data_IF_394650620272
#
_entry.id   IF_394650620272
#
_cell.length_a   1.000
_cell.length_b   1.000
_cell.length_c   1.000
_cell.angle_alpha   90.00
_cell.angle_beta   90.00
_cell.angle_gamma   90.00
#
_symmetry.space_group_name_H-M   'P 1'
#
loop_
_entity.id
_entity.type
_entity.pdbx_description
1 polymer ?
#
# COMPACT_ATOMS: atom_id res chain seq x y z
N UNK A 1 -3.75 14.63 8.11
CA UNK A 1 -3.99 13.51 7.55
C UNK A 1 -5.51 13.31 7.12
N UNK A 2 -5.97 12.48 6.68
CA UNK A 2 -7.79 12.92 5.54
C UNK A 2 -8.23 11.61 6.89
N UNK A 3 -9.46 12.77 6.71
CA UNK A 3 -10.57 11.91 7.75
C UNK A 3 -11.73 11.02 6.66
N UNK A 4 -12.04 10.10 6.99
CA UNK A 4 -12.39 9.00 6.45
C UNK A 4 -14.20 9.85 6.10
N UNK A 5 -14.83 9.91 5.49
CA UNK A 5 -16.06 10.25 5.19
C UNK A 5 -17.24 8.85 4.82
N UNK A 6 -18.21 9.09 4.74
CA UNK A 6 -19.40 7.59 4.31
C UNK A 6 -19.25 7.21 3.26
N UNK A 7 -18.68 7.75 2.49
CA UNK A 7 -18.80 7.87 1.17
C UNK A 7 -17.44 7.27 0.66
N UNK A 8 -16.06 7.32 1.47
CA UNK A 8 -14.59 6.92 1.52
C UNK A 8 -14.15 6.30 2.65
N UNK A 9 -13.42 5.41 2.24
CA UNK A 9 -12.42 4.93 2.92
C UNK A 9 -10.84 5.53 2.98
N UNK A 10 -10.42 5.88 4.14
CA UNK A 10 -8.99 6.01 4.13
C UNK A 10 -7.96 4.69 4.01
N UNK A 11 -6.65 4.63 3.12
CA UNK A 11 -5.94 4.02 3.49
C UNK A 11 -4.38 4.57 3.74
N UNK A 12 -3.99 3.69 4.73
CA UNK A 12 -2.91 4.72 4.89
C UNK A 12 -1.62 3.65 5.11
N UNK A 13 -0.68 3.95 4.40
CA UNK A 13 0.33 3.31 4.26
C UNK A 13 1.84 4.47 5.26
N UNK A 14 1.96 3.22 5.80
CA UNK A 14 2.95 3.29 7.10
C UNK A 14 4.51 2.66 6.31
N UNK A 15 5.77 3.68 6.13
CA UNK A 15 6.93 3.04 6.85
C UNK A 15 7.81 3.09 7.93
N UNK A 16 7.68 2.21 9.01
CA UNK A 16 8.29 2.92 10.06
C UNK A 16 9.55 2.56 10.16
N UNK A 17 9.95 1.49 9.32
CA UNK A 17 11.72 1.20 9.01
C UNK A 17 12.60 2.65 8.02
N UNK A 18 13.31 2.64 8.84
CA UNK A 18 14.73 3.36 7.84
C UNK A 18 15.22 2.50 7.35
N UNK A 19 15.34 1.18 7.51
CA UNK A 19 16.11 0.31 6.40
C UNK A 19 15.40 0.13 5.12
N UNK A 20 16.75 0.73 4.24
CA UNK A 20 16.18 0.89 2.12
C UNK A 20 16.32 2.35 2.40
N UNK A 21 16.86 3.38 3.55
CA UNK A 21 16.67 4.81 3.39
C UNK A 21 16.58 5.28 1.80
N UNK A 22 17.33 5.12 1.20
CA UNK A 22 17.36 5.46 -0.06
C UNK A 22 16.64 4.64 -1.22
N UNK A 23 15.84 3.60 -0.78
CA UNK A 23 15.35 3.04 -1.53
C UNK A 23 13.40 3.22 -1.27
N UNK A 24 12.74 3.83 -2.77
CA UNK A 24 11.45 4.36 -2.41
C UNK A 24 10.97 3.45 -3.48
N UNK A 25 9.49 3.15 -2.91
CA UNK A 25 8.54 2.54 -4.25
C UNK A 25 7.26 2.61 -4.79
N UNK A 26 6.50 2.97 -5.63
CA UNK A 26 5.51 2.70 -5.74
C UNK A 26 4.44 2.01 -5.42
N UNK A 27 2.97 2.34 -4.69
CA UNK A 27 1.95 1.68 -4.79
C UNK A 27 1.20 2.03 -5.32
N UNK A 28 0.10 1.05 -5.96
CA UNK A 28 -1.15 0.90 -6.79
C UNK A 28 -2.26 0.09 -6.29
N UNK A 29 -3.25 1.23 -6.85
CA UNK A 29 -4.77 0.63 -6.30
C UNK A 29 -5.21 0.14 -7.68
N UNK A 30 -4.97 -1.32 -8.03
CA UNK A 30 -5.21 -1.62 -9.36
C UNK A 30 -3.91 -0.61 -10.65
N UNK A 31 -4.66 -0.43 -11.47
CA UNK A 31 -3.98 0.24 -12.83
C UNK A 31 -3.76 1.93 -12.16
N UNK A 32 -4.40 2.66 -10.88
CA UNK A 32 -3.97 3.58 -10.88
C UNK A 32 -3.01 4.23 -9.41
N UNK A 33 -1.63 4.53 -9.57
CA UNK A 33 -0.75 5.06 -8.98
C UNK A 33 -1.78 5.57 -7.86
N UNK A 34 -1.17 5.10 -6.24
CA UNK A 34 -1.77 5.89 -5.01
C UNK A 34 -0.65 6.55 -4.30
N UNK A 35 0.47 6.68 -4.41
CA UNK A 35 0.94 6.80 -3.53
C UNK A 35 3.05 6.30 -3.95
N UNK A 36 3.88 7.02 -2.92
CA UNK A 36 5.44 6.36 -3.23
C UNK A 36 5.36 6.08 -1.47
N UNK A 37 6.27 4.88 -0.74
CA UNK A 37 6.56 4.53 0.24
C UNK A 37 8.02 4.94 0.20
N UNK A 38 8.07 6.26 1.26
CA UNK A 38 9.38 6.95 1.15
C UNK A 38 9.68 6.21 3.33
N UNK A 39 11.21 5.92 3.56
CA UNK A 39 11.48 5.44 4.83
C UNK A 39 10.87 6.37 5.67
N UNK A 40 10.42 6.16 6.49
CA UNK A 40 10.27 7.11 7.74
C UNK A 40 9.22 7.71 7.75
N UNK A 41 8.42 7.40 6.51
CA UNK A 41 7.16 8.55 6.04
C UNK A 41 6.03 7.85 6.26
N UNK A 42 4.74 8.30 6.06
CA UNK A 42 3.59 7.47 5.51
C UNK A 42 2.59 8.37 4.77
N UNK A 43 1.33 8.08 4.05
CA UNK A 43 0.60 8.93 3.16
C UNK A 43 -0.54 8.11 3.39
N UNK A 44 -1.55 8.93 2.56
CA UNK A 44 -3.00 8.54 2.69
C UNK A 44 -3.44 8.44 1.33
N UNK A 45 -5.02 7.27 1.26
CA UNK A 45 -5.12 7.13 -0.09
C UNK A 45 -6.64 7.05 0.19
N UNK A 46 -7.57 8.13 -0.46
CA UNK A 46 -8.86 7.83 -0.54
C UNK A 46 -9.19 7.02 -1.63
N UNK A 47 -9.74 5.95 -0.84
CA UNK A 47 -10.15 4.79 -1.55
C UNK A 47 -11.99 4.61 -1.74
N UNK A 48 -12.77 4.26 -3.15
CA UNK A 48 -14.05 4.31 -2.90
C UNK A 48 -14.42 2.96 -1.75
N UNK A 49 -15.17 2.58 -1.32
CA UNK A 49 -15.37 1.52 -0.78
C UNK A 49 -16.01 0.11 -1.87
N UNK A 50 -15.47 -0.79 -1.33
CA UNK A 50 -15.75 -1.53 -2.38
C UNK A 50 -13.93 -2.56 -2.21
N UNK A 51 -14.25 -3.82 -3.33
CA UNK A 51 -12.88 -4.39 -3.25
C UNK A 51 -11.93 -3.71 -4.24
N UNK A 52 -10.24 -4.24 -3.67
CA UNK A 52 -8.95 -3.24 -4.29
C UNK A 52 -8.07 -4.60 -3.81
N UNK A 53 -7.09 -3.90 -5.23
CA UNK A 53 -5.96 -4.87 -4.76
C UNK A 53 -4.62 -3.65 -5.37
N UNK A 54 -3.95 -3.34 -3.83
CA UNK A 54 -2.97 -2.78 -3.70
C UNK A 54 -1.45 -3.79 -4.66
N UNK A 55 -0.85 -3.23 -5.12
CA UNK A 55 0.59 -3.43 -5.77
C UNK A 55 1.55 -2.62 -5.36
N UNK A 56 2.65 -3.64 -5.60
CA UNK A 56 4.43 -2.90 -5.33
C UNK A 56 4.99 -3.81 -6.44
N UNK A 57 6.27 -3.00 -6.90
CA UNK A 57 6.80 -4.11 -7.96
C UNK A 57 8.30 -3.63 -7.62
N UNK A 58 9.37 -4.27 -7.03
CA UNK A 58 10.78 -4.23 -7.14
C UNK A 58 11.21 -5.24 -8.09
N UNK A 59 12.45 -6.16 -6.57
CA UNK A 59 12.82 -7.64 -7.40
C UNK A 59 11.70 -8.26 -7.51
N UNK A 60 10.83 -8.18 -6.24
CA UNK A 60 9.71 -9.06 -6.25
C UNK A 60 8.46 -8.28 -6.51
N UNK A 61 7.22 -8.89 -6.98
CA UNK A 61 5.76 -8.28 -6.94
C UNK A 61 5.03 -8.94 -5.60
N UNK A 62 4.93 -7.71 -5.38
CA UNK A 62 3.73 -7.95 -3.98
C UNK A 62 2.15 -7.54 -4.47
N UNK A 63 1.43 -8.29 -3.92
CA UNK A 63 0.19 -8.04 -3.49
C UNK A 63 -0.72 -8.08 -2.45
N UNK A 64 -1.56 -6.88 -2.01
CA UNK A 64 -2.63 -6.99 -1.01
C UNK A 64 -4.11 -7.16 -1.28
N UNK A 65 -4.67 -7.83 -1.39
CA UNK A 65 -6.32 -7.32 -1.72
C UNK A 65 -7.31 -7.45 -0.34
N UNK A 66 -8.13 -6.74 -0.49
CA UNK A 66 -8.73 -5.32 0.28
C UNK A 66 -10.06 -5.21 -0.22
N UNK A 67 -10.81 -5.13 1.38
CA UNK A 67 -12.07 -5.26 1.22
C UNK A 67 -12.31 -4.30 2.28
N UNK A 68 -12.78 -3.00 1.89
CA UNK A 68 -12.42 -1.51 2.43
C UNK A 68 -14.54 -1.24 2.51
N UNK A 69 -14.86 -0.43 3.51
CA UNK A 69 -16.06 0.50 4.11
C UNK A 69 -15.80 1.96 4.03
N UNK A 70 -16.70 2.23 3.97
CA UNK A 70 -16.77 3.73 3.69
C UNK A 70 -16.41 4.21 5.49
N UNK A 71 -16.30 5.55 5.63
CA UNK A 71 -16.31 6.01 6.86
C UNK A 71 -15.32 5.36 7.98
N UNK A 72 -13.87 4.71 7.34
CA UNK A 72 -12.93 3.63 8.08
C UNK A 72 -11.62 4.40 7.48
N UNK A 73 -10.73 3.76 8.51
CA UNK A 73 -9.22 3.94 8.19
C UNK A 73 -8.73 2.69 8.22
N UNK A 74 -7.79 1.89 7.11
CA UNK A 74 -7.04 1.15 6.89
C UNK A 74 -6.03 1.16 6.90
N UNK A 75 -4.75 0.45 7.70
CA UNK A 75 -3.35 0.48 7.87
C UNK A 75 -2.74 -0.66 7.39
N UNK A 76 -1.82 -0.15 6.38
CA UNK A 76 -0.55 -1.17 5.92
C UNK A 76 0.30 -1.00 5.96
N UNK A 77 1.22 -1.40 6.62
CA UNK A 77 2.73 -1.19 6.45
C UNK A 77 3.50 -1.68 5.31
N UNK A 78 4.25 -1.11 4.48
CA UNK A 78 5.23 -0.80 3.99
C UNK A 78 6.43 -0.85 4.46
N UNK A 79 6.82 -2.31 3.91
CA UNK A 79 8.21 -2.85 4.08
C UNK A 79 9.52 -2.92 2.95
N UNK A 80 10.49 -2.67 3.15
CA UNK A 80 11.93 -3.32 2.55
C UNK A 80 13.15 -4.34 2.54
N UNK A 81 13.08 -5.17 2.07
CA UNK A 81 14.41 -6.42 2.29
C UNK A 81 14.93 -6.36 1.73
N UNK A 82 16.40 -7.01 1.64
CA UNK A 82 17.50 -7.31 1.03
C UNK A 82 16.92 -8.68 -0.06
N UNK A 83 17.32 -8.06 -1.66
CA UNK A 83 16.86 -9.19 -2.03
C UNK A 83 18.74 -9.45 -2.81
N UNK A 84 18.41 -10.38 -3.47
CA UNK A 84 19.55 -11.40 -4.18
C UNK A 84 20.69 -9.99 -5.13
N UNK A 85 20.00 -9.41 -6.15
CA UNK A 85 20.41 -8.26 -6.57
C UNK A 85 20.05 -6.79 -6.10
N UNK A 86 18.40 -6.72 -6.07
CA UNK A 86 18.15 -5.28 -5.70
C UNK A 86 16.95 -5.26 -4.62
N UNK A 87 16.51 -4.59 -3.95
CA UNK A 87 15.74 -4.26 -2.75
C UNK A 87 14.30 -5.36 -3.75
N UNK A 88 13.53 -6.57 -2.70
CA UNK A 88 12.71 -6.68 -2.41
C UNK A 88 11.72 -5.40 -1.55
N UNK A 89 10.35 -5.84 -1.81
CA UNK A 89 9.19 -4.90 -1.08
C UNK A 89 8.24 -5.86 -1.14
N UNK A 90 7.34 -5.33 0.61
CA UNK A 90 6.09 -5.94 0.88
C UNK A 90 4.99 -4.65 1.13
N UNK A 91 4.20 -5.21 1.19
CA UNK A 91 2.69 -4.61 1.87
C UNK A 91 2.36 -5.72 2.99
N UNK A 92 1.97 -5.46 4.29
CA UNK A 92 1.72 -6.15 5.47
C UNK A 92 0.71 -5.35 6.19
N UNK A 93 -1.21 -6.00 5.99
CA UNK A 93 -1.87 -6.05 6.22
C UNK A 93 -1.94 -5.92 7.99
N UNK A 94 -2.17 -4.61 8.63
CA UNK A 94 -2.75 -4.00 10.12
C UNK A 94 -4.35 -4.52 10.19
N UNK A 95 -4.20 -5.94 10.70
CA UNK A 95 -5.26 -6.66 11.13
C UNK A 95 -5.60 -6.63 12.84
N UNK A 96 -6.20 -7.18 13.38
CA UNK A 96 -6.17 -7.74 14.67
C UNK A 96 -5.07 -8.34 15.53
N UNK A 97 -4.79 -9.37 14.60
CA UNK A 97 -3.69 -10.53 14.77
C UNK A 97 -2.81 -9.66 14.50
N UNK A 98 -2.05 -8.81 13.50
CA UNK A 98 -1.11 -8.57 13.37
C UNK A 98 -0.27 -7.25 14.20
N UNK A 99 1.15 -8.16 14.46
CA UNK A 99 2.05 -6.91 15.60
C UNK A 99 2.02 -5.34 15.18
N UNK A 100 1.47 -5.03 14.03
CA UNK A 100 1.33 -3.62 14.65
C UNK A 100 -0.10 -3.13 14.50
N UNK A 101 -1.13 -4.12 14.77
CA UNK A 101 -2.28 -3.43 15.43
C UNK A 101 -2.30 -2.23 16.59
N UNK A 102 -1.56 -2.18 17.20
CA UNK A 102 -1.81 -1.30 18.49
C UNK A 102 -0.23 -0.28 18.59
N UNK A 103 0.25 -0.42 17.24
CA UNK A 103 1.67 1.01 16.84
C UNK A 103 0.88 1.69 16.06
N UNK A 104 -0.22 1.69 15.52
CA UNK A 104 -0.46 2.28 14.49
C UNK A 104 -0.80 3.84 14.27
N UNK A 105 -1.05 4.10 16.08
CA UNK A 105 -0.81 5.46 16.61
C UNK A 105 -0.14 6.01 17.02
N UNK A 106 1.38 4.97 17.23
CA UNK A 106 2.39 5.81 17.70
C UNK A 106 3.23 6.09 16.31
N UNK A 107 3.02 5.14 15.32
CA UNK A 107 3.54 5.83 13.75
C UNK A 107 3.14 7.11 13.47
N UNK A 108 1.45 6.80 13.35
CA UNK A 108 0.70 8.38 12.69
C UNK A 108 1.80 9.19 13.35
N UNK A 109 1.98 9.36 15.15
CA UNK A 109 2.41 10.45 15.38
C UNK A 109 4.42 10.77 14.54
N UNK A 110 4.46 9.77 14.53
CA UNK A 110 6.25 9.61 14.91
C UNK A 110 6.21 9.79 13.20
N UNK A 111 5.73 9.42 11.90
CA UNK A 111 6.67 9.31 10.93
C UNK A 111 5.94 10.66 10.13
N UNK A 112 6.57 11.03 8.98
CA UNK A 112 6.92 12.00 8.17
C UNK A 112 5.57 12.20 7.44
N UNK A 113 4.58 12.86 7.04
CA UNK A 113 3.55 13.30 6.74
C UNK A 113 3.71 13.97 5.16
N UNK A 114 3.84 12.71 4.34
CA UNK A 114 3.32 12.98 2.93
C UNK A 114 2.39 13.83 2.41
N UNK A 115 2.04 14.86 2.21
CA UNK A 115 0.79 15.02 0.82
C UNK A 115 0.98 14.05 -0.63
N UNK A 116 0.08 13.24 -1.08
CA UNK A 116 0.35 13.28 -2.82
C UNK A 116 0.78 14.61 -3.52
N UNK A 117 1.90 13.94 -4.39
CA UNK A 117 2.03 15.25 -5.32
C UNK A 117 1.37 14.76 -6.26
N UNK A 118 0.17 14.93 -7.37
CA UNK A 118 -0.50 15.04 -7.99
C UNK A 118 -0.23 14.83 -9.39
N UNK A 119 0.83 15.86 -9.87
CA UNK A 119 1.73 16.03 -11.07
C UNK A 119 2.59 14.63 -10.90
N UNK A 120 3.31 14.98 -9.93
CA UNK A 120 4.86 14.11 -9.94
C UNK A 120 3.77 12.37 -10.10
N UNK A 121 2.84 12.18 -9.21
CA UNK A 121 1.94 10.78 -9.54
C UNK A 121 1.23 10.70 -10.75
N UNK A 122 1.11 11.63 -11.14
CA UNK A 122 0.77 11.30 -13.11
C UNK A 122 1.41 10.98 -14.10
N UNK A 123 3.17 11.82 -13.67
CA UNK A 123 4.46 11.26 -14.82
C UNK A 123 5.10 10.06 -14.52
N UNK A 124 4.55 9.35 -12.90
CA UNK A 124 4.81 8.16 -12.55
C UNK A 124 3.85 6.80 -13.05
N UNK A 125 2.64 6.98 -13.11
CA UNK A 125 1.67 6.51 -13.30
C UNK A 125 1.73 6.24 -14.95
N UNK A 126 2.21 7.07 -15.41
CA UNK A 126 2.35 7.26 -17.53
C UNK A 126 3.53 6.04 -17.56
N UNK A 127 4.33 6.54 -16.82
CA UNK A 127 5.56 5.70 -16.84
C UNK A 127 5.72 4.13 -16.42
N UNK A 128 4.81 3.74 -15.45
CA UNK A 128 4.52 2.54 -14.71
C UNK A 128 3.21 1.82 -15.58
N UNK A 129 2.26 2.23 -15.85
CA UNK A 129 0.97 1.94 -16.67
C UNK A 129 1.21 0.14 -16.93
N UNK A 130 2.08 0.77 -18.01
CA UNK A 130 2.38 -0.65 -19.01
C UNK A 130 2.56 -2.00 -18.28
N UNK A 131 3.31 -1.60 -17.52
CA UNK A 131 4.26 -2.54 -16.50
C UNK A 131 3.16 -3.41 -15.54
N UNK A 132 2.76 -2.05 -14.68
CA UNK A 132 1.50 -3.09 -13.79
C UNK A 132 0.31 -3.36 -14.15
N UNK A 133 0.09 -2.43 -15.00
CA UNK A 133 -1.18 -4.05 -16.58
C UNK A 133 -0.86 -4.97 -16.36
N UNK A 134 0.47 -5.69 -17.00
CA UNK A 134 1.35 -6.94 -17.12
C UNK A 134 0.80 -7.67 -15.93
N UNK A 135 1.11 -7.17 -14.64
CA UNK A 135 1.54 -7.49 -13.59
C UNK A 135 0.48 -7.84 -13.23
N UNK A 136 -0.79 -7.43 -13.16
CA UNK A 136 -2.34 -7.62 -12.62
C UNK A 136 -2.84 -8.87 -13.57
N UNK A 137 -2.49 -8.32 -14.72
CA UNK A 137 -3.06 -9.45 -15.75
C UNK A 137 -2.11 -10.93 -15.44
N UNK A 138 -1.11 -11.05 -14.91
CA UNK A 138 -0.46 -12.22 -14.34
C UNK A 138 -1.14 -12.56 -12.81
N UNK A 139 -1.33 -11.42 -12.11
CA UNK A 139 -1.63 -11.65 -11.04
C UNK A 139 -3.38 -12.61 -11.31
N UNK A 140 -4.28 -12.11 -12.05
CA UNK A 140 -5.80 -12.56 -12.02
C UNK A 140 -5.75 -14.37 -12.93
N UNK A 141 -4.47 -14.57 -13.96
CA UNK A 141 -4.52 -15.39 -14.29
C UNK A 141 -3.76 -16.56 -13.69
N UNK A 142 -2.86 -16.45 -12.80
CA UNK A 142 -2.07 -17.36 -12.44
C UNK A 142 -1.86 -16.89 -10.99
N UNK A 143 -1.27 -16.10 -10.20
CA UNK A 143 -1.07 -15.60 -8.97
C UNK A 143 -1.96 -15.36 -7.77
N UNK A 144 -3.14 -15.04 -8.53
CA UNK A 144 -4.32 -14.94 -7.59
C UNK A 144 -4.52 -16.64 -6.48
N UNK A 145 -4.52 -17.31 -7.41
CA UNK A 145 -4.88 -18.70 -6.64
C UNK A 145 -3.86 -19.62 -5.99
N UNK A 146 -2.82 -18.92 -6.63
CA UNK A 146 -1.16 -19.60 -6.12
C UNK A 146 -0.48 -18.51 -5.03
N UNK A 147 -1.20 -18.02 -4.46
CA UNK A 147 -0.06 -16.91 -3.15
C UNK A 147 -0.68 -16.87 -2.02
N UNK A 148 -0.04 -16.49 -1.05
CA UNK A 148 -1.10 -16.43 0.58
C UNK A 148 -0.65 -14.99 0.07
N UNK A 149 -1.79 -13.81 -0.15
CA UNK A 149 -1.66 -12.80 -0.30
C UNK A 149 -2.08 -12.20 1.07
N UNK A 150 -1.91 -10.89 1.40
CA UNK A 150 -2.33 -10.25 2.64
C UNK A 150 -3.64 -10.06 2.63
N UNK A 151 -4.25 -9.53 3.44
CA UNK A 151 -5.84 -9.36 2.69
C UNK A 151 -6.22 -8.38 4.48
N UNK A 152 -6.72 -7.25 3.74
CA UNK A 152 -7.95 -6.66 4.49
C UNK A 152 -8.96 -6.48 4.62
N UNK A 153 -9.96 -6.87 5.67
CA UNK A 153 -11.13 -6.72 5.45
C UNK A 153 -11.93 -5.57 6.36
N UNK A 154 -13.32 -5.88 6.57
CA UNK A 154 -13.97 -4.66 6.34
C UNK A 154 -13.98 -4.22 8.11
N UNK A 155 -13.68 -5.33 8.77
CA UNK A 155 -13.52 -5.15 10.67
C UNK A 155 -11.96 -4.63 10.50
N UNK A 156 -11.37 -4.61 9.69
CA UNK A 156 -10.04 -3.91 10.04
C UNK A 156 -9.67 -2.73 10.08
N UNK A 157 -10.93 -1.74 9.51
CA UNK A 157 -11.05 -0.61 9.66
C UNK A 157 -11.09 0.48 10.74
N UNK A 158 -10.69 0.68 11.11
CA UNK A 158 -11.21 2.22 12.29
C UNK A 158 -11.46 3.17 12.81
#
# INVERSE_FOLDING_TARGET
MLTPTKEKAVVRFMRPSGFGYAIDFNVWDGEKLVGNSVAKAQFDYLAVPGRHIFVAVAENKTFMEAELEGGKVYYVITQVRMGVWKARVGLVAVNRGSEFWDKVQEYERGLNKLQSDTEALKKWEDKGKSKIKAVLTEYDTSLKASGKWPRLKPEDGR
#
